data_IF_674958468698
#
_entry.id   IF_674958468698
#
_cell.length_a   1.000
_cell.length_b   1.000
_cell.length_c   1.000
_cell.angle_alpha   90.00
_cell.angle_beta   90.00
_cell.angle_gamma   90.00
#
_symmetry.space_group_name_H-M   'P 1'
#
loop_
_entity.id
_entity.type
_entity.pdbx_description
1 polymer ?
#
# COMPACT_ATOMS: atom_id res chain seq x y z
N UNK A 1 -2.11 18.96 9.95
CA UNK A 1 -2.89 18.41 10.75
C UNK A 1 -3.65 16.97 9.67
N UNK A 2 -3.70 15.77 9.57
CA UNK A 2 -3.94 14.73 9.20
C UNK A 2 -5.11 14.99 8.03
N UNK A 3 -5.54 14.12 7.22
CA UNK A 3 -7.25 13.76 6.94
C UNK A 3 -6.93 12.67 6.64
N UNK A 4 -8.40 11.99 7.61
CA UNK A 4 -9.02 10.55 7.53
C UNK A 4 -9.25 10.16 6.57
N UNK A 5 -8.97 8.62 6.13
CA UNK A 5 -9.16 8.04 5.03
C UNK A 5 -10.81 7.22 5.62
N UNK A 6 -11.44 7.22 4.18
CA UNK A 6 -12.29 6.24 4.30
C UNK A 6 -12.58 4.58 3.86
N UNK A 7 -12.56 4.31 5.48
CA UNK A 7 -12.36 2.81 5.07
C UNK A 7 -13.07 1.86 4.50
N UNK A 8 -12.88 0.78 3.55
CA UNK A 8 -14.26 -0.13 3.54
C UNK A 8 -14.64 -1.30 4.43
N UNK A 9 -13.52 -1.25 5.37
CA UNK A 9 -13.87 -1.90 6.51
C UNK A 9 -14.84 -0.96 7.60
N UNK A 10 -16.39 -0.79 7.63
CA UNK A 10 -16.99 -0.29 8.21
C UNK A 10 -17.25 -0.86 9.65
N UNK A 11 -16.62 -1.87 10.41
CA UNK A 11 -16.90 -1.95 11.50
C UNK A 11 -15.51 -2.49 12.59
N UNK A 12 -15.71 -2.22 13.59
CA UNK A 12 -14.58 -3.25 14.26
C UNK A 12 -12.92 -2.47 14.04
N UNK A 13 -12.95 -1.57 13.25
CA UNK A 13 -11.95 -0.79 12.83
C UNK A 13 -10.93 -0.90 14.17
N UNK A 14 -9.43 -1.41 14.33
CA UNK A 14 -8.67 -1.29 15.45
C UNK A 14 -8.00 0.05 15.19
N UNK A 15 -7.36 0.68 14.48
CA UNK A 15 -6.74 1.86 14.11
C UNK A 15 -7.15 2.41 13.49
N UNK A 16 -7.16 3.97 13.07
CA UNK A 16 -7.63 5.09 12.04
C UNK A 16 -6.17 5.22 11.08
N UNK A 17 -6.45 5.34 10.10
CA UNK A 17 -5.63 6.20 8.88
C UNK A 17 -5.47 7.20 8.47
N UNK A 18 -4.72 8.08 8.46
CA UNK A 18 -4.56 9.67 8.01
C UNK A 18 -3.59 9.58 6.58
N UNK A 19 -4.32 10.67 5.73
CA UNK A 19 -3.05 11.51 4.91
C UNK A 19 -2.26 12.83 5.66
N UNK A 20 -1.15 12.67 5.79
CA UNK A 20 -0.67 13.45 6.32
C UNK A 20 0.33 14.69 5.51
N UNK A 21 0.37 14.36 3.75
CA UNK A 21 0.99 15.10 2.84
C UNK A 21 0.05 15.88 2.02
N UNK A 22 0.59 16.05 1.33
CA UNK A 22 -0.35 17.18 0.40
C UNK A 22 -0.20 15.81 -1.07
N UNK A 23 -1.36 16.17 -1.80
CA UNK A 23 -1.51 15.53 -3.04
C UNK A 23 -0.51 15.61 -3.76
N UNK A 24 -0.20 14.45 -4.31
CA UNK A 24 1.00 14.30 -5.39
C UNK A 24 0.51 14.45 -6.79
N UNK A 25 1.98 14.01 -7.66
CA UNK A 25 0.97 13.77 -9.10
C UNK A 25 -0.05 12.55 -8.95
N UNK A 26 -0.62 12.47 -10.20
CA UNK A 26 -1.58 11.63 -10.40
C UNK A 26 -2.56 11.50 -8.85
N UNK A 27 -2.90 12.79 -8.54
CA UNK A 27 -4.09 12.69 -7.44
C UNK A 27 -3.88 11.65 -6.23
N UNK A 28 -2.88 11.17 -6.01
CA UNK A 28 -2.83 9.96 -5.03
C UNK A 28 -1.02 10.68 -3.65
N UNK A 29 -1.84 10.67 -2.70
CA UNK A 29 -1.45 11.27 -1.30
C UNK A 29 0.26 10.01 -1.31
N UNK A 30 1.03 10.88 -0.93
CA UNK A 30 2.64 9.99 -0.73
C UNK A 30 2.89 9.86 0.47
N UNK A 31 2.53 9.72 1.65
CA UNK A 31 2.48 9.87 3.14
C UNK A 31 0.92 9.76 3.88
N UNK A 32 1.19 8.34 4.62
CA UNK A 32 0.30 8.21 5.68
C UNK A 32 0.89 7.79 6.95
N UNK A 33 0.13 8.04 7.81
CA UNK A 33 0.35 7.75 9.23
C UNK A 33 -0.94 6.13 9.57
N UNK A 34 -0.59 5.31 10.38
CA UNK A 34 -1.83 4.92 11.69
C UNK A 34 -1.70 4.95 12.20
N UNK A 35 -2.57 5.47 13.45
CA UNK A 35 -2.72 5.68 15.15
C UNK A 35 -3.66 4.74 15.75
N UNK A 36 -3.25 5.14 16.96
CA UNK A 36 -4.44 4.35 17.84
C UNK A 36 -5.87 4.96 17.89
N UNK A 37 -6.50 4.69 18.45
CA UNK A 37 -8.26 5.43 18.64
C UNK A 37 -7.91 6.31 19.92
N UNK A 38 -7.28 6.17 20.84
CA UNK A 38 -7.18 6.38 22.62
C UNK A 38 -7.46 8.50 22.54
N UNK A 39 -7.62 8.71 23.48
CA UNK A 39 -7.55 10.15 23.76
C UNK A 39 -6.18 10.49 23.69
N UNK A 40 -5.21 9.73 23.68
CA UNK A 40 -3.62 10.60 23.52
C UNK A 40 -3.40 9.54 21.95
N UNK A 41 -3.52 9.61 20.64
CA UNK A 41 -3.07 8.26 19.92
C UNK A 41 -1.94 8.21 19.37
N UNK A 42 -1.48 6.90 19.51
CA UNK A 42 0.17 6.74 19.09
C UNK A 42 0.06 6.15 17.67
N UNK A 43 1.24 7.00 17.26
CA UNK A 43 1.80 7.04 15.86
C UNK A 43 2.35 5.24 15.86
N UNK A 44 1.69 4.32 15.21
CA UNK A 44 1.86 2.99 14.88
C UNK A 44 2.67 2.54 13.84
N UNK A 45 2.52 3.81 12.60
CA UNK A 45 3.32 3.35 11.36
C UNK A 45 2.92 4.82 10.74
N UNK A 46 4.60 4.83 9.87
CA UNK A 46 4.34 5.85 8.99
C UNK A 46 5.14 5.05 7.66
N UNK A 47 3.85 5.17 6.84
CA UNK A 47 4.31 4.93 5.28
C UNK A 47 4.46 5.96 3.84
N UNK A 48 5.50 6.28 3.84
CA UNK A 48 6.12 7.27 2.88
C UNK A 48 5.87 6.24 1.49
N UNK A 49 5.15 6.86 0.24
CA UNK A 49 5.39 6.28 -0.85
C UNK A 49 6.40 6.57 -1.92
N UNK A 50 6.79 6.07 -2.82
CA UNK A 50 7.87 6.46 -3.82
C UNK A 50 7.15 7.94 -4.40
N UNK A 51 8.00 8.95 -4.60
CA UNK A 51 7.18 10.54 -5.13
C UNK A 51 8.29 10.55 -6.24
N UNK A 52 7.71 10.42 -7.80
CA UNK A 52 8.58 10.84 -9.35
C UNK A 52 9.27 9.22 -9.31
N UNK A 53 9.36 9.55 -10.82
CA UNK A 53 10.33 8.17 -11.53
C UNK A 53 10.79 7.79 -11.00
N UNK A 54 11.50 6.56 -10.80
CA UNK A 54 12.89 5.77 -10.11
C UNK A 54 13.90 6.98 -10.43
N UNK A 55 13.99 7.21 -11.98
CA UNK A 55 15.48 7.32 -12.40
C UNK A 55 15.32 8.64 -12.53
N UNK A 56 14.35 9.97 -12.07
CA UNK A 56 14.44 11.31 -12.23
C UNK A 56 15.40 12.05 -10.92
N UNK A 57 16.00 12.91 -11.31
CA UNK A 57 17.01 13.30 -10.37
C UNK A 57 15.86 14.04 -8.81
N UNK A 58 14.47 14.15 -9.17
CA UNK A 58 14.19 15.32 -7.69
C UNK A 58 13.62 13.75 -7.05
N UNK A 59 12.96 13.04 -7.62
CA UNK A 59 12.84 11.59 -6.80
C UNK A 59 12.67 11.31 -5.96
N UNK A 60 11.54 10.95 -4.89
CA UNK A 60 11.95 11.08 -3.33
C UNK A 60 11.92 9.22 -3.05
N UNK A 61 12.93 8.52 -2.67
CA UNK A 61 13.13 7.07 -2.55
C UNK A 61 11.87 7.34 -1.50
N UNK A 62 10.63 6.01 -1.84
CA UNK A 62 9.69 5.82 -0.69
C UNK A 62 8.91 4.14 -1.45
N UNK A 63 8.34 3.22 -0.53
CA UNK A 63 7.56 2.23 -1.07
C UNK A 63 6.57 2.58 -1.92
N UNK A 64 6.60 1.18 -2.65
CA UNK A 64 5.12 0.94 -3.69
C UNK A 64 4.19 0.08 -3.10
N UNK A 65 3.34 0.19 -4.09
CA UNK A 65 1.66 -0.96 -3.29
C UNK A 65 2.22 -1.90 -3.05
N UNK A 66 2.81 -2.77 -3.98
CA UNK A 66 3.53 -3.63 -3.88
C UNK A 66 3.91 -4.03 -2.45
N UNK A 67 5.06 -3.62 -2.62
CA UNK A 67 5.40 -3.52 -0.85
C UNK A 67 4.77 -4.07 0.11
N UNK A 68 3.81 -3.33 0.05
CA UNK A 68 2.64 -3.13 0.86
C UNK A 68 1.27 -4.44 1.07
N UNK A 69 1.77 -4.81 0.17
CA UNK A 69 0.47 -5.72 -0.34
C UNK A 69 1.29 -7.57 -0.33
N UNK A 70 2.32 -7.21 -0.55
CA UNK A 70 3.30 -8.33 -0.36
C UNK A 70 3.88 -8.69 1.29
N UNK A 71 3.84 -7.55 2.03
CA UNK A 71 3.81 -7.60 3.76
C UNK A 71 2.56 -8.42 4.46
N UNK A 72 1.14 -8.23 3.76
CA UNK A 72 0.28 -8.19 3.84
C UNK A 72 -0.28 -9.78 3.70
N UNK A 73 0.23 -10.27 2.61
CA UNK A 73 0.33 -11.59 1.50
C UNK A 73 1.00 -12.25 2.49
N UNK A 74 2.18 -12.23 3.00
CA UNK A 74 3.08 -12.89 3.62
C UNK A 74 2.79 -13.46 4.77
N UNK A 75 1.70 -12.42 5.95
CA UNK A 75 1.38 -12.47 6.97
C UNK A 75 -0.05 -13.50 6.77
N UNK A 76 -0.62 -13.05 5.75
CA UNK A 76 -1.76 -14.13 5.52
C UNK A 76 -1.83 -15.22 5.19
N UNK A 77 -0.39 -15.67 4.54
CA UNK A 77 -0.36 -16.78 4.01
C UNK A 77 -0.10 -17.49 5.24
N UNK A 78 0.80 -17.48 6.42
CA UNK A 78 1.52 -17.59 7.55
C UNK A 78 0.14 -18.34 8.28
N UNK A 79 -0.61 -17.21 8.39
CA UNK A 79 -2.05 -17.70 9.36
C UNK A 79 -2.95 -18.74 8.36
N UNK A 80 -3.20 -18.63 7.16
CA UNK A 80 -3.60 -20.06 6.47
C UNK A 80 -2.93 -21.30 6.52
N UNK A 81 -1.78 -21.19 7.15
CA UNK A 81 -0.53 -22.67 7.05
C UNK A 81 -0.59 -22.54 8.73
N UNK A 82 -1.33 -21.99 9.32
CA UNK A 82 -1.07 -22.19 10.91
C UNK A 82 -2.54 -22.23 11.59
N UNK A 83 -2.52 -22.46 12.95
CA UNK A 83 -3.80 -22.47 13.87
C UNK A 83 -5.00 -21.68 13.71
N UNK A 84 -5.00 -20.50 12.98
CA UNK A 84 -6.16 -19.60 12.24
C UNK A 84 -6.21 -19.66 11.30
N UNK A 85 -6.03 -20.85 10.39
CA UNK A 85 -6.61 -21.26 9.11
C UNK A 85 -8.41 -20.69 8.79
N UNK A 86 -8.47 -19.92 7.19
CA UNK A 86 -9.92 -19.83 7.52
C UNK A 86 -10.04 -19.38 6.05
N UNK A 87 -11.47 -19.59 5.37
CA UNK A 87 -12.08 -19.13 3.97
C UNK A 87 -11.95 -18.28 3.71
N UNK A 88 -11.92 -17.15 4.91
CA UNK A 88 -11.81 -15.59 4.70
C UNK A 88 -10.55 -15.15 4.27
N UNK A 89 -9.33 -16.08 4.93
CA UNK A 89 -8.18 -15.56 4.68
C UNK A 89 -7.40 -16.06 3.13
N UNK A 90 -7.69 -17.08 3.40
CA UNK A 90 -7.91 -17.86 1.51
C UNK A 90 -8.51 -17.18 0.83
N UNK A 91 -9.63 -17.01 0.85
CA UNK A 91 -10.00 -15.43 -0.11
C UNK A 91 -9.19 -14.38 -0.38
N UNK A 92 -9.06 -13.48 1.03
CA UNK A 92 -8.32 -12.74 0.85
C UNK A 92 -6.77 -12.44 0.28
N UNK A 93 -6.54 -13.65 0.34
CA UNK A 93 -5.06 -14.15 -0.36
C UNK A 93 -5.18 -13.77 -2.03
N UNK A 94 -6.35 -14.82 -2.14
CA UNK A 94 -6.46 -14.80 -3.68
C UNK A 94 -6.59 -13.36 -4.60
N UNK A 95 -7.67 -12.27 -3.79
CA UNK A 95 -7.69 -11.25 -4.29
C UNK A 95 -6.26 -10.59 -4.24
N UNK A 96 -5.00 -10.55 -3.18
CA UNK A 96 -4.41 -9.88 -3.08
C UNK A 96 -3.29 -10.32 -3.52
N UNK A 97 -3.04 -11.56 -4.24
CA UNK A 97 -2.18 -11.96 -5.23
C UNK A 97 -2.67 -11.70 -6.96
N UNK A 98 -3.95 -11.48 -6.51
CA UNK A 98 -4.27 -11.35 -8.16
C UNK A 98 -3.99 -9.41 -8.47
N UNK A 99 -3.73 -9.09 -7.30
CA UNK A 99 -3.50 -7.57 -7.24
C UNK A 99 -2.52 -7.10 -7.87
N UNK A 100 -1.16 -7.95 -7.19
CA UNK A 100 0.22 -8.00 -7.21
C UNK A 100 0.27 -8.56 -8.38
N UNK A 101 -0.06 -9.27 -9.27
CA UNK A 101 -0.22 -10.02 -10.52
C UNK A 101 -0.70 -9.02 -11.11
N UNK A 102 -1.51 -8.21 -11.28
CA UNK A 102 -1.86 -6.78 -12.15
C UNK A 102 -0.91 -5.88 -12.34
N UNK A 103 -0.44 -5.58 -10.87
CA UNK A 103 0.63 -4.36 -10.78
C UNK A 103 2.04 -4.63 -11.81
N UNK A 104 2.29 -6.26 -11.57
CA UNK A 104 3.38 -6.81 -12.37
C UNK A 104 3.52 -6.63 -13.49
N UNK A 105 2.28 -7.40 -13.90
CA UNK A 105 2.06 -6.68 -15.63
C UNK A 105 1.96 -5.20 -15.97
N UNK A 106 1.69 -4.52 -15.10
CA UNK A 106 2.00 -3.01 -15.84
C UNK A 106 3.53 -3.08 -15.86
N UNK A 107 4.00 -3.49 -14.88
CA UNK A 107 5.72 -3.18 -14.77
C UNK A 107 6.49 -3.85 -15.63
N UNK A 108 6.07 -5.16 -16.11
CA UNK A 108 6.76 -6.17 -17.30
C UNK A 108 6.12 -5.38 -18.61
N UNK A 109 4.75 -4.50 -18.87
CA UNK A 109 4.37 -4.13 -19.94
C UNK A 109 5.56 -2.68 -20.61
N UNK A 110 5.96 -2.01 -19.02
CA UNK A 110 6.89 -0.49 -18.97
C UNK A 110 8.37 -0.89 -19.68
N UNK A 111 8.55 -2.35 -19.10
CA UNK A 111 10.13 -2.60 -19.32
C UNK A 111 10.37 -2.82 -20.75
N UNK A 112 9.24 -4.03 -21.50
CA UNK A 112 9.20 -4.30 -23.05
C UNK A 112 9.04 -3.40 -23.49
N UNK A 113 8.79 -1.85 -23.11
CA UNK A 113 8.37 -0.06 -23.87
C UNK A 113 9.94 0.52 -23.63
N UNK A 114 10.07 -0.05 -22.77
CA UNK A 114 12.10 0.62 -22.39
C UNK A 114 11.71 1.93 -21.49
N UNK A 115 10.35 1.89 -20.64
CA UNK A 115 9.79 3.27 -20.08
C UNK A 115 10.13 3.25 -18.72
N UNK A 116 10.39 1.73 -18.00
CA UNK A 116 10.46 2.07 -16.70
C UNK A 116 11.02 2.81 -15.76
N UNK A 117 10.64 3.65 -14.99
CA UNK A 117 11.02 4.60 -14.16
C UNK A 117 11.23 5.98 -14.95
N UNK A 118 10.58 6.05 -15.70
CA UNK A 118 10.01 7.53 -16.61
C UNK A 118 8.82 7.50 -16.47
N UNK A 119 8.37 9.25 -17.17
CA UNK A 119 7.01 9.66 -17.25
C UNK A 119 6.73 9.12 -18.31
N UNK A 120 7.38 8.49 -19.28
CA UNK A 120 6.67 7.65 -20.64
C UNK A 120 5.74 7.20 -20.76
N UNK A 121 4.38 7.57 -21.27
CA UNK A 121 3.41 6.81 -21.68
C UNK A 121 3.78 5.34 -21.85
#
# INVERSE_FOLDING_TARGET
>A
MGEKITTVQYKGNLNEVYRVADKGVGNAYNEYVIRTKDDEPVELARIKFQKGARHEPVSEVGVIDSDLLEIVRDRLKLFQEGEFECTENAMALVHIETAIMWLNRRVEDRIKRDVIGTHKK
#
